data_IF_501387745492
#
_entry.id   IF_501387745492
#
_cell.length_a   1.000
_cell.length_b   1.000
_cell.length_c   1.000
_cell.angle_alpha   90.00
_cell.angle_beta   90.00
_cell.angle_gamma   90.00
#
_symmetry.space_group_name_H-M   'P 1'
#
loop_
_entity.id
_entity.type
_entity.pdbx_description
1 polymer ?
#
# COMPACT_ATOMS: atom_id res chain seq x y z
N UNK A 1 -11.12 13.61 -17.84
CA UNK A 1 -11.69 13.57 -16.91
C UNK A 1 -12.22 14.91 -15.82
N UNK A 2 -10.61 15.40 -16.06
CA UNK A 2 -10.61 16.52 -15.41
C UNK A 2 -11.26 17.81 -15.96
N UNK A 3 -11.21 18.00 -17.31
CA UNK A 3 -12.63 18.83 -18.03
C UNK A 3 -13.76 18.88 -17.67
N UNK A 4 -14.25 17.28 -17.90
CA UNK A 4 -15.38 17.58 -16.65
C UNK A 4 -16.01 17.90 -15.37
N UNK A 5 -15.04 17.39 -14.59
CA UNK A 5 -15.38 17.94 -13.35
C UNK A 5 -14.63 19.07 -12.98
N UNK A 6 -14.35 20.15 -13.45
CA UNK A 6 -13.78 21.39 -13.31
C UNK A 6 -13.67 22.12 -11.49
N UNK A 7 -15.23 21.73 -11.01
CA UNK A 7 -15.55 22.27 -9.89
C UNK A 7 -14.80 21.36 -8.81
N UNK A 8 -14.31 20.06 -8.96
CA UNK A 8 -13.99 19.50 -8.04
C UNK A 8 -12.23 19.26 -7.82
N UNK A 9 -11.78 20.11 -8.38
CA UNK A 9 -10.13 19.91 -9.08
C UNK A 9 -9.68 19.98 -7.30
N UNK A 10 -10.44 20.93 -6.49
CA UNK A 10 -9.50 20.99 -5.32
C UNK A 10 -9.87 19.76 -4.22
N UNK A 11 -10.80 18.94 -4.29
CA UNK A 11 -11.69 17.81 -3.80
C UNK A 11 -11.51 16.29 -4.93
N UNK A 12 -10.76 15.68 -5.04
CA UNK A 12 -10.22 15.14 -6.40
C UNK A 12 -10.79 13.79 -5.90
N UNK A 13 -10.88 13.75 -4.47
CA UNK A 13 -11.34 12.08 -3.85
C UNK A 13 -13.29 11.88 -4.43
N UNK A 14 -13.63 13.17 -4.44
CA UNK A 14 -15.01 13.35 -5.42
C UNK A 14 -15.42 12.64 -6.42
N UNK A 15 -14.08 13.53 -7.25
CA UNK A 15 -13.98 12.93 -8.69
C UNK A 15 -14.03 11.30 -8.65
N UNK A 16 -13.23 10.75 -7.71
CA UNK A 16 -12.75 9.54 -8.00
C UNK A 16 -14.26 8.39 -7.23
N UNK A 17 -14.74 9.15 -6.06
CA UNK A 17 -16.41 8.77 -6.10
C UNK A 17 -17.49 8.61 -7.51
N UNK A 18 -17.35 9.59 -7.89
CA UNK A 18 -18.33 9.78 -8.93
C UNK A 18 -18.40 8.90 -10.33
N UNK A 19 -16.63 8.03 -10.16
CA UNK A 19 -15.96 7.76 -11.47
C UNK A 19 -15.37 6.54 -11.45
N UNK A 20 -15.76 5.74 -10.20
CA UNK A 20 -14.90 4.68 -9.58
C UNK A 20 -15.77 3.58 -10.81
N UNK A 21 -16.50 4.02 -11.05
CA UNK A 21 -17.64 2.89 -12.03
C UNK A 21 -17.18 3.43 -13.12
N UNK A 22 -16.21 2.36 -14.14
CA UNK A 22 -15.73 2.72 -15.78
C UNK A 22 -14.11 3.31 -15.39
N UNK A 23 -14.10 3.58 -14.76
CA UNK A 23 -12.95 4.48 -14.71
C UNK A 23 -11.60 4.16 -13.55
N UNK A 24 -11.85 3.15 -13.01
CA UNK A 24 -11.24 2.66 -11.51
C UNK A 24 -10.42 2.04 -12.24
N UNK A 25 -9.92 1.43 -13.39
CA UNK A 25 -8.73 0.74 -13.86
C UNK A 25 -7.92 1.95 -14.03
N UNK A 26 -7.98 2.47 -14.84
CA UNK A 26 -7.10 3.79 -15.44
C UNK A 26 -6.73 3.95 -14.36
N UNK A 27 -7.25 4.95 -12.75
CA UNK A 27 -6.87 5.65 -12.05
C UNK A 27 -5.83 4.49 -11.52
N UNK A 28 -5.81 3.69 -10.63
CA UNK A 28 -5.46 2.23 -10.49
C UNK A 28 -3.67 2.55 -11.22
N UNK A 29 -3.86 1.82 -12.60
CA UNK A 29 -2.85 1.71 -13.20
C UNK A 29 -2.21 2.71 -13.33
N UNK A 30 -2.60 4.31 -13.56
CA UNK A 30 -1.46 5.60 -13.29
C UNK A 30 -1.08 5.54 -11.83
N UNK A 31 -1.56 5.35 -11.08
CA UNK A 31 -0.94 5.70 -9.77
C UNK A 31 0.24 4.50 -9.01
N UNK A 32 0.44 3.11 -10.33
CA UNK A 32 1.04 2.06 -10.25
C UNK A 32 2.19 2.47 -10.67
N UNK A 33 2.27 2.98 -12.13
CA UNK A 33 3.54 3.67 -13.33
C UNK A 33 3.91 4.49 -12.33
N UNK A 34 3.42 5.49 -11.81
CA UNK A 34 3.33 6.49 -11.12
C UNK A 34 4.90 6.36 -9.94
N UNK A 35 4.54 4.83 -9.06
CA UNK A 35 5.16 4.74 -7.97
C UNK A 35 6.30 3.51 -8.68
N UNK A 36 6.71 2.74 -9.91
CA UNK A 36 7.13 1.93 -10.79
C UNK A 36 8.45 3.30 -11.19
N UNK A 37 8.09 4.51 -11.68
CA UNK A 37 8.38 5.02 -12.70
C UNK A 37 9.48 5.89 -11.38
N UNK A 38 8.74 6.53 -10.24
CA UNK A 38 9.67 6.65 -9.21
C UNK A 38 10.67 5.39 -8.51
N UNK A 39 10.46 4.12 -8.44
CA UNK A 39 11.31 3.43 -7.90
C UNK A 39 12.30 3.56 -9.40
N UNK A 40 12.07 2.98 -10.33
CA UNK A 40 13.13 3.23 -11.59
C UNK A 40 13.79 4.09 -11.51
N UNK A 41 13.73 5.29 -11.35
CA UNK A 41 14.29 6.73 -11.45
C UNK A 41 15.20 6.95 -10.28
N UNK A 42 14.40 6.26 -9.26
CA UNK A 42 15.79 5.81 -7.89
C UNK A 42 16.97 4.85 -8.18
N UNK A 43 17.01 3.92 -9.11
CA UNK A 43 17.80 2.68 -9.59
C UNK A 43 18.73 3.62 -10.89
N UNK A 44 18.02 4.62 -11.58
CA UNK A 44 18.78 5.34 -12.64
C UNK A 44 20.53 5.73 -11.63
N UNK A 45 21.18 5.66 -12.37
CA UNK A 45 22.62 6.00 -12.68
C UNK A 45 23.45 7.31 -12.42
N UNK A 46 24.01 8.05 -12.24
CA UNK A 46 24.48 9.36 -12.63
C UNK A 46 23.01 10.34 -11.80
N UNK A 47 21.96 9.93 -11.42
CA UNK A 47 21.07 11.51 -10.76
C UNK A 47 21.38 12.05 -9.75
N UNK A 48 20.73 13.24 -9.94
CA UNK A 48 21.32 14.63 -9.15
C UNK A 48 20.53 14.51 -8.06
N UNK A 49 20.91 15.05 -6.89
CA UNK A 49 20.19 15.95 -5.79
C UNK A 49 18.45 16.19 -6.55
N UNK A 50 19.09 17.26 -6.93
CA UNK A 50 17.97 18.05 -7.97
C UNK A 50 16.95 17.59 -8.56
N UNK A 51 17.32 16.89 -9.59
CA UNK A 51 16.74 15.71 -10.21
C UNK A 51 15.60 14.94 -9.43
N UNK A 52 16.35 14.66 -8.35
CA UNK A 52 15.45 13.28 -7.45
C UNK A 52 14.33 14.06 -6.19
N UNK A 53 14.40 15.67 -6.40
CA UNK A 53 13.49 16.47 -6.07
C UNK A 53 12.41 16.60 -6.60
N UNK A 54 13.20 16.97 -7.96
CA UNK A 54 11.99 17.37 -9.30
C UNK A 54 11.21 16.13 -9.90
N UNK A 55 12.04 15.15 -10.09
CA UNK A 55 10.97 13.88 -10.02
C UNK A 55 10.20 13.44 -9.34
N UNK A 56 10.41 13.33 -7.86
CA UNK A 56 9.58 13.30 -6.72
C UNK A 56 8.42 14.26 -6.41
N UNK A 57 8.17 15.76 -6.85
CA UNK A 57 7.38 17.05 -6.76
C UNK A 57 6.56 16.64 -8.24
N UNK A 58 6.93 16.23 -9.11
CA UNK A 58 6.18 15.92 -10.32
C UNK A 58 5.18 14.18 -10.02
N UNK A 59 5.79 13.56 -9.48
CA UNK A 59 5.19 12.25 -8.99
C UNK A 59 3.94 13.03 -7.50
N UNK A 60 4.23 13.27 -6.90
CA UNK A 60 3.24 14.26 -5.88
C UNK A 60 2.52 15.14 -6.44
N UNK A 61 2.64 15.58 -7.11
CA UNK A 61 1.51 16.64 -8.06
C UNK A 61 0.91 15.76 -8.80
N UNK A 62 1.10 14.51 -9.62
CA UNK A 62 0.18 13.92 -9.98
C UNK A 62 -0.86 12.56 -9.40
N UNK A 63 -0.19 11.95 -8.29
CA UNK A 63 -0.53 11.50 -7.37
C UNK A 63 -1.98 12.35 -6.66
N UNK A 64 -1.39 13.54 -6.44
CA UNK A 64 -2.64 14.83 -6.05
C UNK A 64 -3.55 14.60 -6.53
N UNK A 65 -3.57 14.66 -7.80
CA UNK A 65 -5.26 14.95 -8.58
C UNK A 65 -5.79 13.13 -8.84
N UNK A 66 -4.76 12.20 -8.33
CA UNK A 66 -5.86 11.13 -8.00
C UNK A 66 -6.64 11.09 -6.65
N UNK A 67 -6.32 11.52 -5.69
CA UNK A 67 -7.15 12.36 -4.22
C UNK A 67 -6.35 11.17 -3.51
N UNK A 68 -5.80 10.66 -3.93
CA UNK A 68 -5.12 9.03 -2.60
C UNK A 68 -4.14 9.57 -1.78
N UNK A 69 -4.29 10.45 -0.80
CA UNK A 69 -3.20 10.98 0.20
C UNK A 69 -2.09 9.54 0.57
N UNK A 70 -2.87 8.71 0.86
CA UNK A 70 -1.96 7.77 1.19
C UNK A 70 -0.54 6.87 -0.06
N UNK A 71 -1.27 7.52 -1.20
CA UNK A 71 -0.15 7.00 -2.31
C UNK A 71 1.38 7.89 -2.31
N UNK A 72 0.99 9.28 -1.60
CA UNK A 72 2.04 10.50 -1.25
C UNK A 72 2.88 9.91 -0.59
N UNK A 73 2.39 9.56 1.02
CA UNK A 73 2.87 9.26 1.53
C UNK A 73 3.77 7.73 1.27
N UNK A 74 3.81 7.24 0.55
CA UNK A 74 3.80 5.83 0.03
C UNK A 74 5.04 6.23 -0.81
N UNK A 75 5.04 7.19 -1.95
CA UNK A 75 6.14 7.95 -2.62
C UNK A 75 7.59 8.31 -1.38
N UNK A 76 7.18 8.68 -0.18
CA UNK A 76 7.87 9.51 0.89
C UNK A 76 8.53 7.89 1.20
N UNK A 77 7.49 6.87 1.55
CA UNK A 77 8.35 5.77 2.72
C UNK A 77 9.47 5.12 1.79
N UNK A 78 8.55 5.12 0.33
CA UNK A 78 9.77 4.09 -0.46
C UNK A 78 11.23 5.07 -0.91
N UNK A 79 11.33 6.44 -0.76
CA UNK A 79 12.47 6.99 -0.73
C UNK A 79 12.81 7.33 0.42
N UNK A 80 12.09 6.64 1.37
CA UNK A 80 13.28 6.64 2.83
C UNK A 80 13.80 5.56 2.75
N UNK A 81 13.32 4.20 2.68
CA UNK A 81 13.93 3.07 2.36
C UNK A 81 14.58 2.93 1.51
N UNK A 82 15.23 3.37 0.62
CA UNK A 82 15.85 3.42 -0.35
C UNK A 82 16.89 3.94 -0.04
N UNK A 83 16.92 5.15 1.05
CA UNK A 83 17.98 5.94 1.19
C UNK A 83 18.66 4.72 2.54
N UNK A 84 17.85 4.03 3.48
CA UNK A 84 18.46 2.92 4.19
C UNK A 84 19.14 1.98 3.63
N UNK A 85 17.98 1.02 3.14
CA UNK A 85 18.35 -0.22 2.65
C UNK A 85 18.98 -0.44 1.08
N UNK A 86 19.02 0.74 0.43
CA UNK A 86 19.97 0.44 -1.31
C UNK A 86 21.16 1.77 -1.12
N UNK A 87 21.35 2.62 -0.12
CA UNK A 87 22.39 3.74 -0.36
C UNK A 87 22.77 3.56 1.31
N UNK A 88 22.68 2.52 1.49
CA UNK A 88 23.30 2.32 2.93
C UNK A 88 23.36 3.72 4.33
N UNK A 89 22.45 4.57 3.81
CA UNK A 89 22.43 5.66 4.60
C UNK A 89 21.89 5.52 6.50
N UNK A 90 23.25 5.39 7.21
CA UNK A 90 22.56 5.42 8.07
C UNK A 90 22.05 6.82 9.11
N UNK A 91 20.10 6.31 9.05
CA UNK A 91 19.29 7.53 9.71
C UNK A 91 19.44 7.41 11.10
N UNK A 92 20.37 8.04 12.35
CA UNK A 92 20.27 8.41 13.36
C UNK A 92 18.70 7.86 13.84
N UNK A 93 18.59 7.71 15.40
CA UNK A 93 17.43 7.07 16.06
C UNK A 93 16.85 8.47 16.28
N UNK A 94 17.34 9.70 16.57
CA UNK A 94 17.22 11.25 16.42
C UNK A 94 16.54 12.19 15.68
N UNK A 95 17.25 11.70 14.31
CA UNK A 95 16.51 11.99 12.93
C UNK A 95 15.39 11.35 12.31
N UNK A 96 15.25 10.15 12.76
CA UNK A 96 14.40 9.28 12.70
C UNK A 96 13.07 9.75 13.04
N UNK A 97 13.20 10.00 14.53
CA UNK A 97 12.53 11.10 15.34
C UNK A 97 11.75 12.25 14.83
N UNK A 98 12.67 13.06 14.46
CA UNK A 98 12.90 14.33 14.21
C UNK A 98 11.30 14.14 13.21
N UNK A 99 11.81 13.39 12.08
CA UNK A 99 11.38 13.19 10.62
C UNK A 99 9.48 13.00 10.96
N UNK A 100 9.78 11.77 11.60
CA UNK A 100 8.90 11.30 12.05
C UNK A 100 7.67 12.37 12.71
N UNK A 101 7.86 12.94 13.39
CA UNK A 101 7.22 14.42 14.44
C UNK A 101 7.30 15.21 13.76
N UNK A 102 8.03 15.72 12.46
CA UNK A 102 8.03 16.68 11.55
C UNK A 102 6.57 16.14 10.28
N UNK A 103 7.14 14.62 10.09
CA UNK A 103 5.14 14.31 9.31
C UNK A 103 3.98 13.99 9.90
N UNK A 104 4.25 13.88 11.60
CA UNK A 104 3.08 13.71 12.22
C UNK A 104 2.36 15.31 12.19
N UNK A 105 3.45 16.26 12.60
CA UNK A 105 2.40 17.60 12.79
C UNK A 105 1.90 17.80 11.34
N UNK A 106 2.78 17.55 10.25
CA UNK A 106 2.57 18.18 8.82
C UNK A 106 0.84 17.75 8.27
N UNK A 107 1.14 15.95 8.75
CA UNK A 107 -0.18 15.79 8.43
C UNK A 107 -1.54 16.09 9.34
N UNK A 108 -1.19 16.48 10.53
CA UNK A 108 -1.95 16.98 11.31
C UNK A 108 -2.55 18.35 10.71
N UNK A 109 -1.79 19.24 10.32
CA UNK A 109 -1.99 20.80 9.83
C UNK A 109 -2.63 20.34 8.94
N UNK A 110 -2.33 19.68 8.20
CA UNK A 110 -3.08 19.18 7.00
C UNK A 110 -4.79 18.40 6.89
N UNK A 111 -4.86 17.56 7.87
CA UNK A 111 -5.98 17.29 8.46
C UNK A 111 -7.08 18.59 8.95
N UNK A 112 -5.72 19.46 9.85
CA UNK A 112 -7.16 20.46 9.85
C UNK A 112 -7.30 21.67 8.69
N UNK A 113 -6.89 21.71 7.94
CA UNK A 113 -6.92 22.52 7.13
C UNK A 113 -7.68 22.23 6.42
N UNK A 114 -7.76 20.93 5.91
CA UNK A 114 -8.39 20.27 5.02
C UNK A 114 -10.25 19.54 5.62
N UNK A 115 -10.36 20.16 6.84
CA UNK A 115 -11.41 19.74 7.58
C UNK A 115 -12.87 20.41 7.23
N UNK A 116 -13.65 20.13 6.93
CA UNK A 116 -14.95 20.82 6.57
C UNK A 116 -15.47 21.89 7.78
N UNK A 117 -15.71 22.85 7.39
CA UNK A 117 -16.14 23.73 8.94
C UNK A 117 -17.23 23.22 9.50
N UNK A 118 -18.14 22.35 8.87
CA UNK A 118 -19.14 22.19 9.73
C UNK A 118 -19.27 21.02 10.59
N UNK A 119 -18.13 20.58 10.66
CA UNK A 119 -18.14 19.41 11.62
C UNK A 119 -17.18 20.17 13.31
N UNK A 120 -18.15 20.39 14.16
CA UNK A 120 -18.29 20.90 15.17
C UNK A 120 -17.62 19.75 16.09
N UNK A 121 -17.01 18.32 16.01
CA UNK A 121 -15.87 17.32 16.46
C UNK A 121 -14.69 17.49 16.95
N UNK A 122 -14.32 17.80 17.97
CA UNK A 122 -13.28 17.97 18.66
C UNK A 122 -11.57 17.18 17.73
N UNK A 123 -10.73 17.89 17.06
CA UNK A 123 -9.96 17.36 15.94
C UNK A 123 -9.37 16.35 16.37
N UNK A 124 -9.10 15.69 17.79
CA UNK A 124 -8.96 14.40 17.77
C UNK A 124 -9.60 13.70 17.43
N UNK A 125 -11.09 13.40 17.94
CA UNK A 125 -12.57 12.90 17.93
C UNK A 125 -12.47 12.88 16.21
N UNK A 126 -12.20 13.65 15.45
CA UNK A 126 -12.34 13.48 13.99
C UNK A 126 -11.61 12.78 13.79
N UNK A 127 -10.08 12.82 13.95
CA UNK A 127 -8.46 11.69 13.62
C UNK A 127 -9.02 10.16 14.20
N UNK A 128 -9.59 9.95 15.70
CA UNK A 128 -10.16 8.99 15.48
C UNK A 128 -11.14 8.21 15.06
N UNK A 129 -11.99 8.96 14.17
CA UNK A 129 -13.25 8.80 13.24
C UNK A 129 -12.47 8.02 12.21
N UNK A 130 -11.23 7.98 11.68
CA UNK A 130 -10.39 7.96 10.75
C UNK A 130 -10.22 6.60 11.15
N UNK A 131 -9.86 6.24 12.45
CA UNK A 131 -10.22 4.62 12.93
C UNK A 131 -10.54 3.51 12.87
N UNK A 132 -11.93 3.37 12.21
CA UNK A 132 -13.02 2.78 11.74
C UNK A 132 -12.88 1.62 11.73
N UNK A 133 -11.70 1.19 11.26
CA UNK A 133 -11.34 -0.39 11.30
C UNK A 133 -11.16 -0.85 12.28
N UNK A 134 -10.55 0.06 13.28
CA UNK A 134 -10.14 -0.54 14.71
C UNK A 134 -11.43 -1.12 15.24
N UNK A 135 -12.61 0.03 15.42
CA UNK A 135 -14.53 0.16 15.55
C UNK A 135 -14.77 -0.97 15.05
N UNK A 136 -14.87 -1.50 13.80
CA UNK A 136 -15.14 -2.46 12.81
C UNK A 136 -14.24 -4.33 13.10
N UNK A 137 -13.08 -4.05 13.78
CA UNK A 137 -12.26 -5.16 14.39
C UNK A 137 -12.74 -5.12 15.70
N UNK A 138 -13.56 -4.37 16.42
CA UNK A 138 -13.98 -4.74 17.92
C UNK A 138 -15.49 -5.54 17.63
N UNK A 139 -16.24 -4.64 17.03
CA UNK A 139 -17.60 -5.18 16.43
C UNK A 139 -17.65 -6.86 15.95
N UNK A 140 -16.59 -7.09 15.04
CA UNK A 140 -16.46 -8.43 15.25
C UNK A 140 -16.43 -9.58 15.99
N UNK A 141 -15.19 -8.56 16.93
CA UNK A 141 -14.68 -9.68 18.22
C UNK A 141 -15.67 -9.74 19.47
N UNK A 142 -16.53 -8.64 19.08
CA UNK A 142 -17.32 -8.52 20.41
C UNK A 142 -19.13 -9.32 20.36
N UNK A 143 -19.13 -9.13 19.04
CA UNK A 143 -20.10 -9.82 18.30
C UNK A 143 -20.36 -10.77 17.13
N UNK A 144 -19.99 -11.64 17.00
CA UNK A 144 -18.99 -12.73 16.21
C UNK A 144 -20.22 -13.11 15.69
N UNK A 145 -20.37 -13.38 13.94
CA UNK A 145 -21.09 -13.50 13.45
C UNK A 145 -21.19 -15.31 13.64
N UNK A 146 -22.50 -15.50 12.88
CA UNK A 146 -23.27 -17.08 13.34
C UNK A 146 -22.36 -18.56 12.80
N UNK A 147 -21.65 -18.53 12.05
CA UNK A 147 -20.79 -19.06 11.14
C UNK A 147 -19.25 -18.77 11.76
N UNK A 148 -19.05 -18.11 13.18
CA UNK A 148 -17.47 -18.19 13.62
C UNK A 148 -16.99 -19.90 14.51
N UNK A 149 -16.04 -19.82 14.00
CA UNK A 149 -14.91 -19.55 13.21
C UNK A 149 -14.91 -20.12 12.12
N UNK A 150 -14.56 -19.08 10.83
CA UNK A 150 -14.79 -19.48 9.70
C UNK A 150 -13.24 -20.31 9.31
N UNK A 151 -13.03 -20.72 10.19
CA UNK A 151 -11.84 -21.59 9.83
C UNK A 151 -10.80 -21.49 8.59
N UNK A 152 -10.24 -19.93 8.44
CA UNK A 152 -10.00 -19.90 7.62
C UNK A 152 -10.04 -19.35 5.92
N UNK A 153 -11.51 -20.07 5.92
CA UNK A 153 -12.30 -19.45 4.54
C UNK A 153 -12.44 -18.26 3.80
N UNK A 154 -12.59 -17.32 5.03
CA UNK A 154 -12.69 -15.36 4.54
C UNK A 154 -11.20 -15.20 3.78
N UNK A 155 -9.91 -15.75 4.81
CA UNK A 155 -8.79 -15.32 3.66
C UNK A 155 -9.06 -16.41 2.46
N UNK A 156 -9.03 -17.64 2.27
CA UNK A 156 -8.92 -18.34 1.08
C UNK A 156 -9.76 -17.67 0.03
N UNK A 157 -10.92 -17.33 0.34
CA UNK A 157 -11.85 -16.95 -0.51
C UNK A 157 -11.84 -15.37 -1.11
N UNK A 158 -11.04 -14.49 -0.06
CA UNK A 158 -10.37 -13.06 -0.39
C UNK A 158 -9.44 -13.36 -1.27
N UNK A 159 -8.59 -14.19 -1.09
CA UNK A 159 -7.46 -14.28 -2.12
C UNK A 159 -8.01 -15.03 -3.66
N UNK A 160 -8.70 -16.24 -3.59
CA UNK A 160 -8.83 -16.73 -4.78
C UNK A 160 -10.05 -16.46 -5.46
N UNK A 161 -11.36 -16.15 -4.56
CA UNK A 161 -11.92 -15.23 -5.36
C UNK A 161 -11.69 -14.09 -6.09
N UNK A 162 -11.36 -12.78 -4.86
CA UNK A 162 -10.94 -11.83 -5.47
C UNK A 162 -10.43 -12.16 -7.00
N UNK A 163 -9.39 -12.97 -7.18
CA UNK A 163 -8.74 -12.66 -8.52
C UNK A 163 -9.22 -13.21 -9.80
N UNK A 164 -10.25 -13.77 -9.58
CA UNK A 164 -11.08 -14.61 -10.47
C UNK A 164 -12.46 -13.67 -11.16
N UNK A 165 -11.80 -12.90 -12.21
CA UNK A 165 -12.55 -11.49 -13.32
C UNK A 165 -14.21 -12.86 -13.18
N UNK A 166 -15.46 -11.96 -12.89
CA UNK A 166 -16.74 -12.29 -13.36
C UNK A 166 -17.05 -12.64 -14.62
N UNK A 167 -16.32 -11.99 -15.61
CA UNK A 167 -16.23 -12.68 -17.27
C UNK A 167 -15.85 -14.36 -16.97
N UNK A 168 -14.84 -14.76 -16.46
CA UNK A 168 -14.61 -16.08 -16.33
C UNK A 168 -15.55 -17.20 -15.20
N UNK A 169 -16.05 -16.40 -14.26
CA UNK A 169 -16.92 -16.72 -13.71
C UNK A 169 -18.19 -16.35 -13.38
N UNK A 170 -19.05 -16.45 -13.97
CA UNK A 170 -20.45 -15.91 -14.51
C UNK A 170 -21.28 -15.83 -13.45
N UNK A 171 -21.06 -16.94 -12.73
CA UNK A 171 -21.94 -17.17 -10.95
C UNK A 171 -21.39 -16.78 -9.83
N UNK A 172 -20.44 -16.03 -10.25
CA UNK A 172 -19.19 -15.56 -8.79
C UNK A 172 -20.06 -15.02 -7.67
N UNK A 173 -20.64 -15.15 -6.71
CA UNK A 173 -20.70 -15.29 -5.09
C UNK A 173 -20.26 -13.56 -5.30
N UNK A 174 -21.29 -12.76 -4.81
CA UNK A 174 -20.90 -11.11 -4.05
C UNK A 174 -20.71 -11.21 -2.93
N UNK A 175 -20.88 -11.57 -1.64
CA UNK A 175 -20.39 -12.38 -0.33
C UNK A 175 -19.46 -13.71 -0.57
N UNK A 176 -18.16 -12.80 -0.42
CA UNK A 176 -16.64 -13.87 -0.72
C UNK A 176 -15.93 -12.95 0.47
N UNK A 177 -15.08 -13.44 1.01
CA UNK A 177 -14.06 -13.15 2.17
C UNK A 177 -14.90 -12.10 3.16
N UNK A 178 -13.91 -10.60 3.03
CA UNK A 178 -14.55 -10.21 4.13
C UNK A 178 -15.79 -9.08 4.01
N UNK A 179 -16.51 -9.64 2.46
CA UNK A 179 -17.86 -8.96 2.01
C UNK A 179 -18.85 -10.20 3.25
N UNK A 180 -18.36 -11.09 3.60
CA UNK A 180 -19.19 -12.04 4.71
C UNK A 180 -19.45 -11.40 5.93
N UNK A 181 -18.55 -10.41 6.05
CA UNK A 181 -18.70 -9.63 7.12
C UNK A 181 -19.40 -8.09 7.30
N UNK A 182 -18.97 -7.54 6.07
CA UNK A 182 -20.05 -6.54 4.95
C UNK A 182 -21.19 -6.62 5.32
N UNK A 183 -21.58 -8.19 4.73
CA UNK A 183 -23.03 -8.77 4.63
C UNK A 183 -23.87 -8.30 5.50
N UNK A 184 -23.31 -8.78 7.09
CA UNK A 184 -23.88 -9.16 7.91
C UNK A 184 -23.50 -7.88 9.23
N UNK A 185 -22.79 -7.05 9.08
CA UNK A 185 -22.25 -5.73 9.90
C UNK A 185 -22.99 -4.59 9.59
N UNK A 186 -23.13 -4.54 7.65
CA UNK A 186 -23.57 -3.30 7.22
C UNK A 186 -24.19 -3.77 5.74
N UNK A 187 -25.42 -4.28 5.87
CA UNK A 187 -25.77 -4.80 4.84
C UNK A 187 -26.30 -3.85 3.88
N UNK A 188 -26.79 -2.67 4.25
CA UNK A 188 -27.10 -1.47 3.68
C UNK A 188 -25.95 -0.83 2.31
N UNK A 189 -24.20 -1.05 2.94
CA UNK A 189 -23.50 -1.07 2.17
C UNK A 189 -23.52 -2.14 1.40
N UNK A 190 -23.47 -3.58 1.83
CA UNK A 190 -23.76 -4.73 0.65
C UNK A 190 -24.45 -4.53 -0.12
N UNK A 191 -25.67 -3.84 -0.19
CA UNK A 191 -26.57 -3.95 -1.30
C UNK A 191 -26.22 -2.53 -2.06
N UNK A 192 -25.91 -1.65 -1.63
CA UNK A 192 -25.31 -0.43 -1.95
C UNK A 192 -24.32 -0.59 -3.12
N UNK A 193 -23.24 -1.90 -2.94
CA UNK A 193 -22.01 -2.16 -3.82
C UNK A 193 -20.92 -1.35 -3.41
N UNK A 194 -20.99 -0.22 -2.26
CA UNK A 194 -20.06 0.64 -1.90
C UNK A 194 -19.17 0.01 -1.52
N UNK A 195 -18.58 -1.15 -1.48
CA UNK A 195 -17.66 -1.90 -1.13
C UNK A 195 -17.18 -2.34 0.37
N UNK A 196 -16.50 -3.17 0.71
CA UNK A 196 -16.69 -3.69 2.06
C UNK A 196 -15.68 -2.47 3.34
N UNK A 197 -16.21 -2.21 4.23
CA UNK A 197 -15.38 -1.54 5.14
C UNK A 197 -14.41 -2.75 5.62
N UNK A 198 -13.47 -1.37 6.14
CA UNK A 198 -12.06 -2.29 6.43
C UNK A 198 -12.25 -2.63 7.90
N UNK A 199 -12.43 -4.49 8.25
CA UNK A 199 -12.22 -4.74 9.37
C UNK A 199 -11.12 -4.79 9.99
N UNK A 200 -9.77 -4.30 9.37
CA UNK A 200 -8.77 -4.65 10.54
C UNK A 200 -8.48 -6.27 10.45
N UNK A 201 -8.15 -6.36 11.89
CA UNK A 201 -7.90 -7.24 12.33
C UNK A 201 -9.01 -8.63 12.74
N UNK A 202 -10.10 -7.47 12.61
CA UNK A 202 -11.49 -8.30 12.41
C UNK A 202 -11.39 -9.34 11.17
N UNK A 203 -10.89 -9.18 10.31
CA UNK A 203 -11.08 -10.29 9.58
C UNK A 203 -10.64 -11.64 9.65
N UNK A 204 -9.26 -11.35 9.92
CA UNK A 204 -8.44 -12.73 10.60
C UNK A 204 -9.07 -13.14 12.20
N UNK A 205 -9.40 -12.64 13.09
CA UNK A 205 -9.89 -12.77 14.55
C UNK A 205 -11.70 -13.62 13.37
N UNK A 206 -12.29 -13.57 12.67
CA UNK A 206 -13.31 -14.12 12.01
C UNK A 206 -13.00 -15.61 11.49
N UNK A 207 -11.69 -15.42 10.86
CA UNK A 207 -11.28 -16.69 10.81
C UNK A 207 -10.81 -17.63 11.73
N UNK A 208 -10.22 -17.07 12.49
CA UNK A 208 -9.55 -17.78 13.94
C UNK A 208 -9.63 -17.88 14.81
N UNK A 209 -10.38 -17.05 15.40
CA UNK A 209 -10.72 -16.75 16.64
C UNK A 209 -9.99 -16.20 17.31
N UNK A 210 -9.84 -16.52 18.99
CA UNK A 210 -8.43 -15.99 19.71
C UNK A 210 -7.16 -16.54 19.32
N UNK A 211 -7.21 -18.13 18.45
CA UNK A 211 -5.73 -18.42 18.02
C UNK A 211 -5.25 -17.34 17.38
N UNK A 212 -5.58 -16.45 16.61
CA UNK A 212 -4.96 -15.08 16.05
C UNK A 212 -3.94 -14.82 17.00
N UNK A 213 -3.54 -14.71 18.21
CA UNK A 213 -2.83 -14.22 18.88
C UNK A 213 -2.04 -15.23 18.75
N UNK A 214 -1.92 -16.36 18.47
CA UNK A 214 -0.45 -17.42 17.78
C UNK A 214 -0.29 -17.36 16.92
N UNK A 215 -1.07 -17.18 15.79
CA UNK A 215 -1.02 -16.96 14.35
C UNK A 215 -0.46 -16.27 13.84
N UNK A 216 -1.27 -14.97 14.26
CA UNK A 216 -0.35 -13.49 13.50
C UNK A 216 1.12 -13.54 14.25
N UNK A 217 1.41 -13.57 15.04
CA UNK A 217 3.11 -12.92 15.69
C UNK A 217 3.79 -14.21 15.46
N UNK A 218 3.67 -15.59 15.19
CA UNK A 218 4.19 -16.80 13.83
C UNK A 218 4.17 -16.30 12.46
N UNK A 219 3.24 -15.46 11.79
CA UNK A 219 3.35 -15.33 10.65
C UNK A 219 3.97 -14.12 10.14
N UNK A 220 3.59 -13.06 11.04
CA UNK A 220 4.37 -11.75 11.28
C UNK A 220 6.27 -12.09 11.37
N UNK A 221 6.57 -12.74 11.97
CA UNK A 221 7.58 -13.37 12.34
C UNK A 221 8.47 -14.19 11.51
N UNK A 222 7.72 -15.09 10.53
CA UNK A 222 8.46 -15.40 9.35
C UNK A 222 8.67 -14.10 8.20
N UNK A 223 7.58 -13.38 7.75
CA UNK A 223 7.24 -12.47 7.03
C UNK A 223 8.52 -11.22 7.56
N UNK A 224 9.00 -11.30 8.46
CA UNK A 224 10.39 -10.71 9.31
C UNK A 224 11.45 -11.06 8.80
N UNK A 225 11.32 -12.38 9.56
CA UNK A 225 12.65 -13.28 8.95
C UNK A 225 13.01 -13.49 7.06
N UNK A 226 12.10 -13.79 5.90
CA UNK A 226 11.74 -13.57 4.71
C UNK A 226 12.48 -12.05 4.65
N UNK A 227 12.21 -11.08 5.46
CA UNK A 227 12.17 -9.29 5.19
C UNK A 227 13.92 -9.20 5.08
N UNK A 228 14.19 -10.16 6.40
CA UNK A 228 15.85 -9.31 6.56
C UNK A 228 16.58 -10.32 5.85
N UNK A 229 16.26 -11.71 5.29
CA UNK A 229 17.28 -12.16 4.04
C UNK A 229 17.42 -11.72 2.63
N UNK A 230 15.76 -10.65 2.51
CA UNK A 230 15.78 -10.01 1.45
C UNK A 230 16.07 -8.74 1.01
N UNK A 231 16.37 -7.95 2.60
CA UNK A 231 17.51 -6.69 2.82
C UNK A 231 18.46 -6.83 2.77
N UNK A 232 19.20 -7.94 3.29
CA UNK A 232 20.50 -8.47 3.37
C UNK A 232 21.16 -8.46 1.52
N UNK A 233 20.39 -9.68 0.84
CA UNK A 233 20.37 -10.04 -0.64
C UNK A 233 20.34 -8.01 -1.56
N UNK A 234 19.47 -7.44 -1.04
CA UNK A 234 19.42 -6.29 -1.70
C UNK A 234 20.57 -5.61 -1.58
N UNK A 235 20.88 -5.53 -0.03
CA UNK A 235 22.36 -4.30 0.33
C UNK A 235 23.09 -4.85 -0.81
N UNK A 236 23.04 -6.20 -1.05
CA UNK A 236 24.72 -6.62 -1.74
C UNK A 236 24.30 -6.51 -2.93
N UNK A 237 23.32 -7.13 -3.41
CA UNK A 237 23.25 -6.59 -5.08
C UNK A 237 22.31 -5.79 -5.88
N UNK A 238 21.70 -4.68 -4.84
CA UNK A 238 21.27 -3.68 -5.38
C UNK A 238 19.97 -3.71 -6.48
N UNK A 239 19.50 -4.74 -6.52
CA UNK A 239 18.26 -5.18 -7.53
C UNK A 239 17.13 -4.39 -7.65
N UNK A 240 16.40 -4.31 -8.33
CA UNK A 240 14.86 -3.30 -8.14
C UNK A 240 13.92 -4.49 -8.09
N UNK A 241 13.86 -5.56 -8.27
CA UNK A 241 12.92 -6.33 -8.26
C UNK A 241 13.13 -6.59 -6.45
N UNK A 242 14.47 -7.15 -5.70
CA UNK A 242 14.38 -7.44 -4.21
C UNK A 242 14.05 -6.25 -3.38
N UNK A 243 13.88 -4.98 -3.99
CA UNK A 243 13.53 -3.78 -3.72
C UNK A 243 11.95 -4.01 -3.10
N UNK A 244 11.52 -3.62 -4.45
CA UNK A 244 9.96 -3.89 -4.60
C UNK A 244 9.92 -5.33 -4.12
N UNK A 245 10.48 -6.74 -3.64
CA UNK A 245 9.65 -7.77 -2.34
C UNK A 245 9.71 -7.06 -0.98
N UNK A 246 10.91 -6.63 -1.13
CA UNK A 246 11.52 -5.64 0.62
C UNK A 246 9.89 -4.42 0.89
N UNK A 247 9.39 -3.87 -0.19
CA UNK A 247 8.82 -3.15 0.10
C UNK A 247 7.14 -3.39 0.40
N UNK A 248 7.22 -4.20 -0.74
CA UNK A 248 5.73 -5.24 -0.22
C UNK A 248 5.92 -5.96 1.06
N UNK A 249 6.93 -6.29 1.87
CA UNK A 249 6.88 -7.44 3.39
C UNK A 249 6.98 -6.02 3.93
N UNK A 250 7.42 -4.45 4.11
CA UNK A 250 7.53 -3.74 4.95
C UNK A 250 5.95 -3.18 4.60
N UNK A 251 5.26 -3.81 3.90
CA UNK A 251 3.30 -3.22 4.43
C UNK A 251 3.46 -2.03 3.31
N UNK A 252 4.15 -1.72 2.32
CA UNK A 252 4.04 -0.37 1.34
C UNK A 252 3.35 -1.06 0.18
N UNK A 253 2.24 -0.20 -0.11
CA UNK A 253 1.75 -0.81 -1.25
C UNK A 253 1.83 0.09 -2.10
N UNK A 254 3.04 -0.40 -3.32
CA UNK A 254 2.94 -0.28 -4.61
C UNK A 254 2.06 -0.58 -5.60
N UNK A 255 1.13 -1.56 -5.46
CA UNK A 255 0.39 -1.82 -6.13
C UNK A 255 -1.10 -1.84 -5.94
N UNK A 256 -1.81 -0.82 -5.95
CA UNK A 256 -3.34 -0.33 -5.25
C UNK A 256 -4.68 -1.25 -5.99
N UNK A 257 -4.03 -2.59 -5.95
CA UNK A 257 -5.06 -3.32 -6.51
C UNK A 257 -5.78 -3.66 -5.27
N UNK A 258 -7.23 -3.28 -5.24
CA UNK A 258 -8.36 -4.27 -4.49
C UNK A 258 -7.87 -4.57 -2.84
N UNK A 259 -8.96 -5.78 -2.85
CA UNK A 259 -8.26 -6.41 -1.51
C UNK A 259 -7.11 -7.73 -2.05
N UNK A 260 -6.86 -8.37 -1.01
CA UNK A 260 -6.02 -9.41 -0.75
C UNK A 260 -4.21 -9.36 -0.83
N UNK A 261 -3.73 -10.41 -0.43
CA UNK A 261 -2.54 -10.63 -0.61
C UNK A 261 -1.95 -10.57 -1.83
N UNK A 262 -1.36 -9.61 -2.48
CA UNK A 262 -0.82 -9.57 -3.82
C UNK A 262 0.51 -10.05 -3.64
N UNK A 263 1.00 -11.28 -2.97
CA UNK A 263 2.49 -11.38 -3.28
C UNK A 263 2.99 -12.18 -4.58
N UNK A 264 2.10 -13.26 -5.08
CA UNK A 264 2.62 -13.96 -6.10
C UNK A 264 2.48 -12.45 -7.34
N UNK A 265 1.49 -11.95 -7.34
CA UNK A 265 1.52 -10.53 -8.41
C UNK A 265 2.90 -9.42 -8.28
N UNK A 266 3.25 -9.37 -6.75
CA UNK A 266 4.25 -8.66 -6.58
C UNK A 266 5.55 -9.38 -7.17
N UNK A 267 5.85 -10.71 -7.05
CA UNK A 267 6.76 -11.47 -7.44
C UNK A 267 6.93 -11.63 -8.60
N UNK A 268 5.88 -11.57 -9.34
CA UNK A 268 5.88 -11.86 -11.28
C UNK A 268 6.50 -10.47 -11.69
N UNK A 269 5.59 -9.43 -11.15
CA UNK A 269 5.94 -8.13 -11.51
C UNK A 269 7.55 -7.58 -11.32
N UNK A 270 7.88 -7.42 -9.85
CA UNK A 270 9.35 -7.30 -9.39
C UNK A 270 10.10 -7.99 -10.51
N UNK A 271 9.77 -9.57 -10.99
CA UNK A 271 11.06 -9.73 -11.68
C UNK A 271 11.02 -9.24 -13.34
N UNK A 272 9.87 -9.21 -14.21
CA UNK A 272 9.70 -8.01 -15.20
C UNK A 272 10.11 -7.34 -15.01
N UNK A 273 9.95 -6.16 -13.86
CA UNK A 273 10.74 -5.08 -14.13
C UNK A 273 12.18 -5.12 -13.59
N UNK A 274 12.83 -5.89 -13.04
CA UNK A 274 14.23 -6.45 -13.53
C UNK A 274 14.85 -6.46 -14.65
N UNK A 275 13.77 -7.30 -15.11
CA UNK A 275 14.31 -7.48 -16.84
C UNK A 275 14.08 -6.24 -17.42
N UNK A 276 13.58 -5.81 -17.37
CA UNK A 276 13.28 -3.98 -18.33
C UNK A 276 14.41 -3.07 -17.70
N UNK A 277 14.14 -3.20 -16.30
CA UNK A 277 15.92 -2.04 -15.95
C UNK A 277 16.72 -2.69 -16.26
N UNK A 278 17.26 -3.86 -16.59
CA UNK A 278 18.58 -3.91 -17.11
C UNK A 278 19.04 -4.50 -18.61
N UNK A 279 17.77 -4.33 -19.65
CA UNK A 279 17.48 -3.96 -20.59
C UNK A 279 18.01 -2.55 -20.98
N UNK A 280 17.54 -1.55 -20.52
CA UNK A 280 17.15 -0.33 -20.67
C UNK A 280 18.11 0.33 -20.16
N UNK A 281 18.64 -0.10 -19.01
CA UNK A 281 19.85 0.60 -18.29
C UNK A 281 20.90 -0.27 -17.79
N UNK A 282 21.55 -0.43 -18.67
CA UNK A 282 23.02 -1.26 -18.47
C UNK A 282 23.79 -0.93 -17.34
N UNK A 283 23.25 -1.57 -16.41
CA UNK A 283 23.97 -1.40 -14.89
C UNK A 283 25.51 -1.86 -14.87
N UNK A 284 26.03 -0.90 -14.43
CA UNK A 284 27.80 -1.04 -14.63
C UNK A 284 27.71 -2.53 -13.51
N UNK A 285 28.13 -3.92 -14.48
CA UNK A 285 29.14 -4.45 -14.26
C UNK A 285 30.55 -4.44 -14.17
N UNK A 286 31.27 -3.83 -13.04
CA UNK A 286 32.41 -2.59 -13.50
C UNK A 286 32.35 -2.14 -12.20
N UNK A 287 32.67 -2.98 -10.72
CA UNK A 287 33.49 -2.61 -9.78
C UNK A 287 33.45 -3.73 -8.65
N UNK A 288 33.30 -4.80 -8.56
CA UNK A 288 32.90 -5.76 -8.09
C UNK A 288 34.44 -6.91 -7.58
N UNK A 289 35.73 -6.54 -8.89
CA UNK A 289 36.78 -7.33 -8.98
C UNK A 289 38.16 -6.64 -8.90
N UNK A 290 38.03 -5.64 -8.47
CA UNK A 290 39.25 -5.21 -8.56
C UNK A 290 39.67 -4.41 -7.16
N UNK A 291 39.29 -4.75 -5.86
CA UNK A 291 39.92 -4.36 -4.37
C UNK A 291 40.62 -6.01 -3.40
N UNK A 292 40.53 -6.50 -4.75
CA UNK A 292 41.19 -7.88 -4.02
C UNK A 292 42.86 -8.10 -4.88
N UNK A 293 43.23 -7.19 -5.35
CA UNK A 293 44.71 -7.48 -6.34
C UNK A 293 45.05 -5.99 -6.46
N UNK A 294 45.26 -5.20 -4.65
CA UNK A 294 46.81 -4.06 -5.16
C UNK A 294 46.76 -3.77 -3.64
N UNK A 295 47.47 -4.11 -2.51
CA UNK A 295 48.00 -3.65 -1.85
C UNK A 295 47.57 -4.08 -0.30
#
# INVERSE_FOLDING_TARGET
>A
MMIKFREYLFSPREIYVQTRTGYGLYFFVSILLCNIGFILYLFKENKTKIGTIFYFSICTILLYFHGTKGSIVTLLLVYILYQVHVNRKAISLSRALTISFILSGALILLFSAFKKADNDAPLFLSIAGYADYTRNAIMVIDSPPPKYPYLGRIAFEEEVYSRIPRALMPNKPKNFGSYHLAEYYFPSWFEGDTGSPSFGIGVQYADFGPFILFILPLLYGLAAYITCGIIKLNERQRRVDLFIVMLFFAGIVIMPLGSGYLLPETLVFAYFLQKFATIRFRFGNAHAENVTSTI
#
